data_IF_361288255183
#
_entry.id   IF_361288255183
#
_cell.length_a   1.000
_cell.length_b   1.000
_cell.length_c   1.000
_cell.angle_alpha   90.00
_cell.angle_beta   90.00
_cell.angle_gamma   90.00
#
_symmetry.space_group_name_H-M   'P 1'
#
loop_
_entity.id
_entity.type
_entity.pdbx_description
1 polymer ?
#
# COMPACT_ATOMS: atom_id res chain seq x y z
N UNK A 1 -11.62 21.14 16.97
CA UNK A 1 -11.69 20.54 15.55
C UNK A 1 -10.26 19.70 15.84
N UNK A 2 -10.50 18.09 15.43
CA UNK A 2 -9.63 16.94 15.45
C UNK A 2 -8.33 17.16 13.80
N UNK A 3 -6.79 17.59 14.28
CA UNK A 3 -6.34 17.37 12.88
C UNK A 3 -5.08 16.20 12.81
N UNK A 4 -4.47 16.47 11.90
CA UNK A 4 -3.61 15.69 11.75
C UNK A 4 -2.46 16.49 12.13
N UNK A 5 -1.53 15.70 13.08
CA UNK A 5 -0.42 16.26 13.48
C UNK A 5 1.03 15.89 12.69
N UNK A 6 0.86 14.73 12.65
CA UNK A 6 2.20 14.16 11.63
C UNK A 6 1.76 12.61 11.31
N UNK A 7 2.65 12.84 9.68
CA UNK A 7 1.61 11.66 8.71
C UNK A 7 2.89 10.85 8.41
N UNK A 8 3.15 9.45 8.76
CA UNK A 8 4.21 9.24 7.71
C UNK A 8 4.14 7.95 6.80
N UNK A 9 4.74 7.39 5.85
CA UNK A 9 4.33 6.46 5.32
C UNK A 9 5.69 5.76 4.81
N UNK A 10 5.63 4.39 5.21
CA UNK A 10 6.42 3.00 5.35
C UNK A 10 5.89 2.30 3.82
N UNK A 11 6.76 2.44 2.87
CA UNK A 11 6.46 1.50 1.78
C UNK A 11 7.91 -0.02 2.23
N UNK A 12 7.42 -1.04 2.24
CA UNK A 12 8.19 -2.06 2.23
C UNK A 12 7.98 -3.17 1.04
N UNK A 13 8.53 -4.48 1.19
CA UNK A 13 8.58 -5.23 -0.15
C UNK A 13 7.10 -6.13 -0.19
N UNK A 14 5.87 -5.65 -0.97
CA UNK A 14 4.85 -5.98 -1.22
C UNK A 14 3.75 -5.85 -0.11
N UNK A 15 4.01 -4.78 0.69
CA UNK A 15 3.68 -4.53 1.83
C UNK A 15 3.65 -2.99 2.39
N UNK A 16 3.04 -2.25 3.11
CA UNK A 16 2.95 -0.66 3.15
C UNK A 16 1.99 -0.37 4.27
N UNK A 17 2.69 0.49 5.04
CA UNK A 17 1.91 1.21 6.37
C UNK A 17 1.67 2.56 6.39
N UNK A 18 0.58 3.28 6.74
CA UNK A 18 0.43 4.52 6.78
C UNK A 18 0.23 4.61 8.34
N UNK A 19 0.73 5.72 9.20
CA UNK A 19 0.48 5.99 10.28
C UNK A 19 0.30 7.47 10.73
N UNK A 20 -0.64 7.85 10.82
CA UNK A 20 -1.38 9.32 10.82
C UNK A 20 -1.33 9.11 12.49
N UNK A 21 -0.85 10.55 12.90
CA UNK A 21 -1.26 10.71 14.43
C UNK A 21 -2.18 12.34 14.30
N UNK A 22 -3.35 12.22 15.30
CA UNK A 22 -4.25 13.16 15.37
C UNK A 22 -4.35 13.66 16.50
N UNK A 23 -4.79 15.06 16.14
CA UNK A 23 -4.60 16.14 17.20
C UNK A 23 -5.48 16.08 19.36
N UNK A 24 -5.86 14.58 19.53
CA UNK A 24 -6.76 14.52 20.01
C UNK A 24 -5.82 13.05 20.94
N UNK A 25 -4.49 12.63 19.97
CA UNK A 25 -3.67 11.73 20.78
C UNK A 25 -3.73 10.39 20.00
N UNK A 26 -5.37 10.35 18.92
CA UNK A 26 -5.56 9.14 18.30
C UNK A 26 -4.09 8.68 17.59
N UNK A 27 -3.56 7.30 17.22
CA UNK A 27 -3.16 7.27 16.13
C UNK A 27 -3.39 6.24 15.00
N UNK A 28 -4.23 6.73 14.15
CA UNK A 28 -4.77 5.53 12.89
C UNK A 28 -3.28 5.37 11.87
N UNK A 29 -4.01 3.52 11.96
CA UNK A 29 -2.82 2.96 11.31
C UNK A 29 -3.54 2.43 9.88
N UNK A 30 -3.07 2.18 9.01
CA UNK A 30 -3.15 1.74 7.84
C UNK A 30 -2.71 0.89 6.80
N UNK A 31 -2.53 -0.13 7.00
CA UNK A 31 -1.62 -1.48 6.20
C UNK A 31 -2.70 -1.88 4.86
N UNK A 32 -1.67 -1.42 4.06
CA UNK A 32 -1.69 -2.40 2.28
C UNK A 32 -0.97 -3.09 2.10
N UNK A 33 -1.65 -3.71 1.01
CA UNK A 33 -0.60 -4.54 0.55
C UNK A 33 -0.38 -4.32 -1.20
N UNK A 34 1.04 -4.72 -1.81
CA UNK A 34 0.37 -4.21 -3.27
C UNK A 34 1.68 -5.34 -4.22
N UNK A 35 1.82 -5.56 -5.24
CA UNK A 35 2.32 -6.03 -6.34
C UNK A 35 2.21 -5.60 -7.66
N UNK A 36 3.22 -6.24 -8.25
CA UNK A 36 3.40 -5.96 -9.74
C UNK A 36 3.03 -7.07 -11.05
N UNK A 37 1.34 -6.64 -11.76
CA UNK A 37 0.98 -7.75 -12.77
C UNK A 37 1.93 -7.13 -13.91
N UNK A 38 0.89 -7.72 -15.16
CA UNK A 38 0.47 -7.39 -16.33
C UNK A 38 0.65 -5.55 -16.22
N UNK A 39 -0.35 -5.13 -15.54
CA UNK A 39 -1.22 -3.69 -15.67
C UNK A 39 -0.58 -3.07 -14.84
N UNK A 40 0.70 -3.19 -13.93
CA UNK A 40 1.33 -2.64 -13.43
C UNK A 40 1.06 -2.98 -11.72
N UNK A 41 1.73 -1.66 -11.13
CA UNK A 41 1.03 -1.82 -9.68
C UNK A 41 -0.16 -1.93 -9.69
N UNK A 42 -0.56 -2.43 -8.77
CA UNK A 42 -1.75 -3.17 -8.00
C UNK A 42 -1.43 -2.46 -6.21
N UNK A 43 -2.79 -2.07 -5.71
CA UNK A 43 -2.81 -1.73 -4.41
C UNK A 43 -4.17 -2.25 -3.74
N UNK A 44 -3.43 -3.19 -2.77
CA UNK A 44 -4.78 -3.90 -2.15
C UNK A 44 -5.16 -3.03 -0.94
N UNK A 45 -5.92 -1.82 -0.57
CA UNK A 45 -5.96 -1.62 0.38
C UNK A 45 -7.33 -1.41 1.09
N UNK A 46 -7.75 -1.35 1.79
CA UNK A 46 -9.21 -1.59 2.55
C UNK A 46 -9.11 -0.19 3.78
N UNK A 47 -10.00 0.16 3.63
CA UNK A 47 -10.21 1.89 4.55
C UNK A 47 -10.63 1.47 6.00
N UNK A 48 -11.58 0.82 5.30
CA UNK A 48 -12.75 -0.11 6.83
C UNK A 48 -11.56 -0.95 7.68
N UNK A 49 -10.48 -0.92 7.51
CA UNK A 49 -9.52 -1.90 8.01
C UNK A 49 -8.10 -1.28 8.79
N UNK A 50 -8.69 -0.09 8.88
CA UNK A 50 -7.94 1.13 9.63
C UNK A 50 -7.91 0.82 11.43
N UNK A 51 -6.88 0.73 11.71
CA UNK A 51 -6.90 0.78 13.32
C UNK A 51 -6.90 1.58 13.73
N UNK A 52 -7.02 2.18 14.96
CA UNK A 52 -7.55 2.98 15.53
C UNK A 52 -6.93 3.04 17.31
N UNK A 53 -5.55 3.60 17.68
CA UNK A 53 -4.93 3.37 18.60
C UNK A 53 -5.54 4.30 19.55
N UNK A 54 -5.47 4.38 20.95
CA UNK A 54 -6.20 5.75 21.44
C UNK A 54 -7.78 6.04 21.72
N UNK A 55 -8.54 4.85 21.09
CA UNK A 55 -10.01 5.17 20.99
C UNK A 55 -10.59 4.04 21.48
N UNK A 56 -9.88 3.55 21.98
CA UNK A 56 -10.24 1.81 22.22
C UNK A 56 -11.69 1.90 23.26
N UNK A 57 -11.97 2.83 24.28
CA UNK A 57 -13.25 3.09 24.98
C UNK A 57 -14.43 3.63 24.36
N UNK A 58 -13.95 3.87 23.25
CA UNK A 58 -15.36 4.52 22.21
C UNK A 58 -16.29 3.88 21.73
N UNK A 59 -17.69 3.64 22.28
CA UNK A 59 -18.23 2.81 21.54
C UNK A 59 -18.94 3.23 20.43
N UNK A 60 -19.03 4.44 20.47
CA UNK A 60 -19.50 5.37 19.22
C UNK A 60 -18.54 6.50 18.44
N UNK A 61 -18.13 6.57 17.46
CA UNK A 61 -17.32 7.71 16.75
C UNK A 61 -18.50 9.10 17.00
N UNK A 62 -18.06 10.21 17.37
CA UNK A 62 -18.38 11.50 16.68
C UNK A 62 -18.48 12.04 15.67
N UNK A 63 -19.51 13.02 15.09
CA UNK A 63 -19.51 13.78 13.99
C UNK A 63 -17.69 14.13 13.57
N UNK A 64 -17.38 14.34 14.32
CA UNK A 64 -16.21 15.21 14.17
C UNK A 64 -14.97 14.04 14.34
N UNK A 65 -15.31 13.38 15.19
CA UNK A 65 -14.15 12.07 14.91
C UNK A 65 -13.80 10.97 13.58
N UNK A 66 -15.50 11.20 12.86
CA UNK A 66 -15.56 10.45 11.65
C UNK A 66 -14.76 10.98 10.34
N UNK A 67 -15.18 12.90 10.61
CA UNK A 67 -14.78 13.70 9.99
C UNK A 67 -12.75 13.78 9.48
N UNK A 68 -12.60 13.02 10.91
CA UNK A 68 -10.89 12.83 11.15
C UNK A 68 -10.27 11.89 10.12
N UNK A 69 -11.24 10.89 10.74
CA UNK A 69 -10.80 9.71 10.00
C UNK A 69 -11.02 9.40 8.40
N UNK A 70 -11.80 9.97 7.97
CA UNK A 70 -11.76 9.75 6.39
C UNK A 70 -11.02 11.40 6.40
N UNK A 71 -10.37 11.75 6.85
CA UNK A 71 -9.46 12.46 6.26
C UNK A 71 -7.78 11.90 6.70
N UNK A 72 -8.04 10.85 6.96
CA UNK A 72 -6.70 9.62 7.37
C UNK A 72 -6.61 8.87 6.13
N UNK A 73 -7.45 9.12 5.27
CA UNK A 73 -7.65 7.49 3.93
C UNK A 73 -6.90 8.56 2.82
N UNK A 74 -6.08 7.39 2.82
CA UNK A 74 -5.24 7.82 1.68
C UNK A 74 -5.94 7.44 -0.12
N UNK A 75 -5.71 7.96 -0.82
CA UNK A 75 -6.13 7.44 -2.30
C UNK A 75 -5.40 6.51 -3.09
N UNK A 76 -5.87 5.18 -3.48
CA UNK A 76 -4.99 4.38 -4.10
C UNK A 76 -3.71 4.92 -5.18
N UNK A 77 -4.43 5.92 -5.41
CA UNK A 77 -3.62 6.81 -6.97
C UNK A 77 -2.22 7.09 -6.26
N UNK A 78 -2.15 7.80 -4.94
CA UNK A 78 -1.25 8.47 -4.37
C UNK A 78 -0.60 7.51 -4.05
N UNK A 79 -0.75 6.39 -3.29
CA UNK A 79 -0.20 5.08 -2.80
C UNK A 79 0.75 4.41 -4.23
N UNK A 80 0.30 4.28 -4.83
CA UNK A 80 0.92 3.94 -6.39
C UNK A 80 2.07 5.41 -6.75
N UNK A 81 1.99 6.41 -6.56
CA UNK A 81 3.27 7.07 -6.92
C UNK A 81 4.55 6.84 -6.06
N UNK A 82 3.69 7.12 -4.43
CA UNK A 82 4.78 6.49 -3.63
C UNK A 82 5.67 5.29 -3.64
N UNK A 83 4.67 3.92 -4.22
CA UNK A 83 5.37 2.98 -4.12
C UNK A 83 6.38 2.66 -5.95
N UNK A 84 6.02 3.67 -6.99
CA UNK A 84 6.95 3.91 -7.79
C UNK A 84 8.48 4.39 -7.99
N UNK A 85 8.30 5.14 -6.98
CA UNK A 85 9.28 6.34 -6.21
C UNK A 85 10.40 4.95 -5.03
N UNK A 86 9.69 3.87 -4.45
CA UNK A 86 10.38 3.54 -3.56
C UNK A 86 11.84 2.17 -4.30
N UNK A 87 12.25 2.17 -3.77
CA UNK A 87 13.31 0.54 -3.62
C UNK A 87 13.01 -0.32 -3.96
N UNK A 88 11.64 -0.59 -3.47
CA UNK A 88 10.92 -1.87 -3.54
C UNK A 88 10.14 -2.40 -4.47
N UNK A 89 9.55 -1.11 -5.27
CA UNK A 89 8.81 -1.44 -6.65
C UNK A 89 10.51 -1.68 -7.37
N UNK A 90 11.44 -1.09 -7.58
CA UNK A 90 12.49 -1.52 -8.45
C UNK A 90 13.06 -3.16 -8.44
N UNK A 91 12.81 -3.58 -7.30
CA UNK A 91 13.34 -4.96 -6.88
C UNK A 91 12.27 -6.14 -7.81
N UNK A 92 11.02 -5.84 -7.08
CA UNK A 92 9.48 -6.33 -8.03
C UNK A 92 9.64 -6.50 -9.17
N UNK A 93 9.58 -5.33 -10.10
CA UNK A 93 9.51 -5.04 -11.40
C UNK A 93 11.11 -6.24 -11.92
N UNK A 94 11.82 -6.45 -11.45
CA UNK A 94 13.16 -6.93 -11.69
C UNK A 94 12.75 -8.33 -11.78
N UNK A 95 12.05 -8.83 -10.46
CA UNK A 95 11.41 -10.35 -10.29
C UNK A 95 10.37 -10.81 -10.66
N UNK A 96 9.67 -10.16 -11.47
CA UNK A 96 8.57 -9.88 -12.48
C UNK A 96 8.91 -10.18 -13.78
N UNK A 97 9.90 -9.18 -14.30
CA UNK A 97 10.32 -9.63 -15.28
C UNK A 97 11.07 -10.71 -15.49
N UNK A 98 12.05 -11.39 -14.60
CA UNK A 98 12.49 -12.65 -14.58
C UNK A 98 11.62 -13.52 -14.70
N UNK A 99 10.43 -13.30 -13.92
CA UNK A 99 9.44 -14.39 -14.08
C UNK A 99 8.49 -15.13 -15.67
N UNK A 100 8.24 -13.61 -15.92
CA UNK A 100 7.88 -14.07 -17.45
C UNK A 100 8.77 -14.65 -18.61
N UNK A 101 10.07 -14.21 -18.20
CA UNK A 101 11.82 -14.43 -18.96
C UNK A 101 11.29 -15.86 -19.06
N UNK A 102 11.35 -16.46 -17.50
CA UNK A 102 11.14 -18.05 -17.57
C UNK A 102 10.50 -19.01 -18.43
N UNK A 103 8.88 -18.13 -18.77
CA UNK A 103 8.55 -19.04 -19.88
C UNK A 103 9.19 -18.56 -21.27
N UNK A 104 9.82 -17.96 -21.33
CA UNK A 104 10.73 -17.19 -22.89
C UNK A 104 12.18 -18.60 -22.88
N UNK A 105 12.15 -19.24 -22.07
CA UNK A 105 13.49 -19.87 -22.07
C UNK A 105 12.77 -21.01 -22.33
N UNK A 106 12.14 -20.82 -23.75
CA UNK A 106 12.01 -22.65 -24.10
C UNK A 106 12.76 -22.39 -25.67
N UNK A 107 14.05 -21.53 -25.83
CA UNK A 107 14.12 -21.37 -27.13
C UNK A 107 15.05 -22.84 -27.56
N UNK A 108 13.84 -23.42 -27.81
CA UNK A 108 14.04 -25.09 -28.68
C UNK A 108 13.23 -24.41 -30.33
N UNK A 109 14.21 -24.29 -30.80
CA UNK A 109 13.85 -23.68 -32.00
C UNK A 109 13.77 -25.36 -32.47
N UNK A 110 12.50 -25.55 -33.80
CA UNK A 110 12.04 -26.98 -33.85
C UNK A 110 13.37 -27.46 -35.23
N UNK A 111 14.95 -26.46 -35.74
CA UNK A 111 15.76 -26.49 -35.94
C UNK A 111 16.79 -27.75 -35.48
N UNK A 112 16.74 -27.45 -34.52
CA UNK A 112 17.63 -28.04 -32.90
C UNK A 112 17.46 -29.78 -32.90
N UNK A 113 15.81 -29.84 -33.64
CA UNK A 113 15.91 -31.18 -33.79
C UNK A 113 15.88 -32.13 -34.90
N UNK A 114 16.51 -31.65 -35.56
CA UNK A 114 16.17 -31.88 -37.53
C UNK A 114 17.85 -32.06 -37.73
#
# INVERSE_FOLDING_TARGET
>A
MITIQNESLEIGYEVGLIETSLSNGWIVKQCFNWFIDYDGVQVEYAPDAMEVIGAEEIEEYSAEERAALDKCEWHTYDLKTEIYSSKYYRQAKKEFKESLDLYAYYGVSEKDFY
#
